data_IF_566744823903
#
_entry.id   IF_566744823903
#
_cell.length_a   1.000
_cell.length_b   1.000
_cell.length_c   1.000
_cell.angle_alpha   90.00
_cell.angle_beta   90.00
_cell.angle_gamma   90.00
#
_symmetry.space_group_name_H-M   'P 1'
#
loop_
_entity.id
_entity.type
_entity.pdbx_description
1 polymer ?
#
# COMPACT_ATOMS: atom_id res chain seq x y z
N UNK A 1 -0.31 5.77 25.94
CA UNK A 1 -0.09 6.56 24.60
C UNK A 1 -0.98 6.06 23.73
N UNK A 2 -0.99 5.01 23.15
CA UNK A 2 -1.70 4.83 22.23
C UNK A 2 -3.55 5.20 21.68
N UNK A 3 -4.29 6.16 22.10
CA UNK A 3 -5.31 6.20 22.38
C UNK A 3 -5.18 8.14 21.48
N UNK A 4 -4.21 8.49 21.30
CA UNK A 4 -3.98 9.95 20.54
C UNK A 4 -3.59 9.80 19.56
N UNK A 5 -3.06 8.48 19.00
CA UNK A 5 -2.72 8.28 17.53
C UNK A 5 -4.25 8.23 16.68
N UNK A 6 -4.20 8.78 15.28
CA UNK A 6 -5.62 7.87 14.79
C UNK A 6 -5.09 6.10 14.19
N UNK A 7 -5.68 5.55 13.79
CA UNK A 7 -5.99 4.47 13.40
C UNK A 7 -5.23 4.29 11.86
N UNK A 8 -5.65 5.21 10.80
CA UNK A 8 -5.21 5.11 9.62
C UNK A 8 -3.37 5.42 10.07
N UNK A 9 -2.72 4.74 9.11
CA UNK A 9 -1.35 4.68 9.48
C UNK A 9 -0.50 6.00 8.36
N UNK A 10 -1.46 6.58 7.36
CA UNK A 10 -0.69 7.56 6.90
C UNK A 10 -1.22 8.58 7.47
N UNK A 11 -2.62 8.13 8.65
CA UNK A 11 -2.42 10.13 9.10
C UNK A 11 -1.64 9.66 10.77
N UNK A 12 -1.28 9.05 10.54
CA UNK A 12 -0.25 8.61 12.49
C UNK A 12 1.11 9.14 11.37
N UNK A 13 1.29 8.85 10.38
CA UNK A 13 2.87 9.37 9.92
C UNK A 13 2.25 11.27 9.66
N UNK A 14 1.01 11.63 9.11
CA UNK A 14 0.85 12.67 9.18
C UNK A 14 1.37 13.75 10.74
N UNK A 15 0.65 13.16 11.82
CA UNK A 15 0.75 13.89 12.99
C UNK A 15 1.98 13.40 13.71
N UNK A 16 2.78 12.51 13.45
CA UNK A 16 4.39 12.56 13.91
C UNK A 16 5.03 13.93 13.29
N UNK A 17 5.02 13.74 11.79
CA UNK A 17 5.69 15.05 11.12
C UNK A 17 5.23 16.29 11.79
N UNK A 18 4.05 15.89 12.11
CA UNK A 18 3.85 17.81 12.11
C UNK A 18 4.11 17.75 13.69
N UNK A 19 4.16 16.75 14.78
CA UNK A 19 4.86 16.86 16.48
C UNK A 19 6.30 17.25 16.01
N UNK A 20 7.50 16.96 15.16
CA UNK A 20 8.74 17.26 15.32
C UNK A 20 8.81 18.76 14.55
N UNK A 21 7.73 18.88 13.75
CA UNK A 21 7.43 20.12 13.15
C UNK A 21 7.22 21.58 14.72
N UNK A 22 6.63 20.89 15.47
CA UNK A 22 6.20 21.26 16.40
C UNK A 22 7.03 21.33 17.58
N UNK A 23 8.47 20.17 17.47
CA UNK A 23 9.19 20.23 18.87
C UNK A 23 10.53 21.45 17.98
N UNK A 24 10.79 21.46 16.79
CA UNK A 24 11.40 22.31 16.41
C UNK A 24 11.37 24.41 16.30
N UNK A 25 9.34 24.44 16.63
CA UNK A 25 8.99 25.26 16.94
C UNK A 25 9.18 25.81 18.03
N UNK A 26 9.33 24.89 19.15
CA UNK A 26 9.30 25.06 20.59
C UNK A 26 10.70 25.35 20.92
N UNK A 27 11.48 24.88 20.20
CA UNK A 27 13.20 24.95 20.63
C UNK A 27 13.06 26.56 19.84
N UNK A 28 12.67 27.02 18.67
CA UNK A 28 12.48 28.11 17.98
C UNK A 28 12.16 29.39 19.33
N UNK A 29 11.59 28.98 19.89
CA UNK A 29 10.41 29.38 20.70
C UNK A 29 11.35 30.27 21.92
N UNK A 30 11.76 28.84 22.53
CA UNK A 30 12.73 28.74 23.41
C UNK A 30 13.99 29.93 23.10
N UNK A 31 14.56 29.72 22.52
CA UNK A 31 15.94 30.72 21.65
C UNK A 31 14.97 32.22 22.04
N UNK A 32 14.11 32.12 21.41
CA UNK A 32 13.97 33.82 20.76
C UNK A 32 13.54 34.57 22.33
N UNK A 33 12.97 33.37 23.32
CA UNK A 33 12.88 34.23 24.96
C UNK A 33 14.18 34.54 25.37
N UNK A 34 15.11 33.36 25.03
CA UNK A 34 16.50 33.80 26.15
C UNK A 34 17.02 34.55 25.32
N UNK A 35 16.85 34.89 24.12
CA UNK A 35 17.27 36.45 23.29
C UNK A 35 16.32 37.69 24.00
N UNK A 36 15.20 37.48 24.10
CA UNK A 36 14.55 38.58 24.75
C UNK A 36 15.30 38.78 25.82
N UNK A 37 15.19 37.84 26.94
CA UNK A 37 15.67 37.55 28.61
C UNK A 37 17.17 38.66 28.66
N UNK A 38 18.03 38.47 27.52
CA UNK A 38 19.06 39.28 27.45
C UNK A 38 19.56 40.24 26.33
N UNK A 39 17.85 40.95 26.44
CA UNK A 39 17.65 42.31 25.57
C UNK A 39 18.07 42.65 24.19
N UNK A 40 18.38 41.25 23.67
CA UNK A 40 18.37 41.36 21.94
C UNK A 40 17.07 41.74 21.38
N UNK A 41 16.36 41.32 21.91
CA UNK A 41 14.67 41.65 21.35
C UNK A 41 13.96 43.31 22.08
N UNK A 42 13.49 44.44 20.48
CA UNK A 42 13.14 45.49 21.13
C UNK A 42 11.83 45.49 21.19
N UNK A 43 10.55 44.85 21.06
CA UNK A 43 9.14 44.31 22.13
C UNK A 43 9.02 44.55 23.15
N UNK A 44 8.16 45.31 23.51
CA UNK A 44 7.81 44.95 24.88
C UNK A 44 6.98 43.35 25.06
N UNK A 45 6.93 42.87 26.49
CA UNK A 45 6.81 42.15 26.54
C UNK A 45 5.69 41.22 25.96
N UNK A 46 4.62 42.42 26.49
CA UNK A 46 3.16 41.84 25.99
C UNK A 46 2.89 41.75 24.36
N UNK A 47 3.47 42.78 23.68
CA UNK A 47 3.84 42.36 22.25
C UNK A 47 4.53 41.32 21.81
N UNK A 48 5.48 40.61 22.44
CA UNK A 48 6.23 39.79 22.14
C UNK A 48 5.14 38.01 22.65
N UNK A 49 4.16 38.17 23.63
CA UNK A 49 3.48 37.42 24.24
C UNK A 49 2.13 36.96 23.16
N UNK A 50 1.78 38.36 22.46
CA UNK A 50 0.46 38.53 21.84
C UNK A 50 1.46 37.34 20.45
N UNK A 51 2.42 37.73 19.65
CA UNK A 51 3.24 37.30 18.62
C UNK A 51 3.35 35.64 18.83
N UNK A 52 3.60 35.27 20.25
CA UNK A 52 4.02 34.30 20.25
C UNK A 52 2.48 32.71 20.31
N UNK A 53 1.46 33.96 21.30
CA UNK A 53 0.29 33.56 20.89
C UNK A 53 -0.48 32.82 19.89
N UNK A 54 -0.94 34.06 18.94
CA UNK A 54 -0.77 33.98 17.56
C UNK A 54 -0.09 32.58 16.80
N UNK A 55 1.25 32.82 16.83
CA UNK A 55 1.91 31.73 16.24
C UNK A 55 1.15 30.42 16.57
N UNK A 56 1.71 30.14 18.55
CA UNK A 56 1.18 28.66 18.48
C UNK A 56 -0.63 28.82 18.56
N UNK A 57 -1.03 29.65 18.27
CA UNK A 57 -2.36 29.12 17.97
C UNK A 57 -2.40 28.50 16.59
N UNK A 58 -2.40 29.28 15.35
CA UNK A 58 -2.04 28.53 14.13
C UNK A 58 -1.72 27.72 13.92
N UNK A 59 -0.28 27.17 14.76
CA UNK A 59 0.20 25.48 14.78
C UNK A 59 -0.95 24.16 15.47
N UNK A 60 -1.76 24.88 16.21
CA UNK A 60 -2.30 23.86 17.39
C UNK A 60 -3.58 23.83 16.72
N UNK A 61 -4.14 24.76 15.78
CA UNK A 61 -5.23 25.12 14.58
C UNK A 61 -5.09 23.38 13.92
N UNK A 62 -3.58 23.56 13.61
CA UNK A 62 -3.38 22.49 12.32
C UNK A 62 -3.23 21.27 13.18
N UNK A 63 -2.81 21.18 14.40
CA UNK A 63 -3.13 20.06 15.32
C UNK A 63 -4.06 19.49 15.16
N UNK A 64 -5.02 20.41 15.46
CA UNK A 64 -6.59 20.22 15.63
C UNK A 64 -7.21 19.51 14.49
N UNK A 65 -6.99 20.19 13.06
CA UNK A 65 -7.50 19.33 11.97
C UNK A 65 -6.78 18.15 11.84
N UNK A 66 -5.69 17.63 11.42
CA UNK A 66 -4.79 16.94 11.30
C UNK A 66 -5.69 15.32 12.12
N UNK A 67 -5.69 15.96 13.37
CA UNK A 67 -6.45 14.80 14.55
C UNK A 67 -7.92 14.66 14.43
N UNK A 68 -8.51 15.66 13.77
CA UNK A 68 -9.89 15.35 13.69
C UNK A 68 -10.00 14.95 11.70
N UNK A 69 -9.19 14.30 11.49
CA UNK A 69 -8.95 14.18 10.05
C UNK A 69 -9.72 15.03 9.03
N UNK A 70 -10.17 16.53 9.19
CA UNK A 70 -10.45 17.41 8.29
C UNK A 70 -9.63 17.58 6.87
N UNK A 71 -8.01 17.51 7.24
CA UNK A 71 -7.35 17.60 6.67
C UNK A 71 -7.28 16.56 5.36
N UNK A 72 -8.12 15.74 5.59
CA UNK A 72 -8.69 14.48 4.49
C UNK A 72 -9.33 15.35 3.56
N UNK A 73 -9.85 16.18 3.72
CA UNK A 73 -10.85 16.60 2.38
C UNK A 73 -10.26 17.95 1.75
N UNK A 74 -8.44 18.33 2.63
CA UNK A 74 -8.13 19.57 1.72
C UNK A 74 -6.81 18.60 0.30
N UNK A 75 -6.76 19.29 -0.36
CA UNK A 75 -5.64 19.28 -1.52
C UNK A 75 -4.11 18.74 -1.24
N UNK A 76 -3.83 19.25 -0.17
CA UNK A 76 -2.07 18.97 0.77
C UNK A 76 -2.93 18.31 2.30
N UNK A 77 -3.40 17.29 2.49
CA UNK A 77 -3.89 16.47 3.53
C UNK A 77 -2.58 16.49 4.57
N UNK A 78 -1.20 16.83 4.22
CA UNK A 78 0.01 16.93 4.72
C UNK A 78 0.14 18.21 5.73
N UNK A 79 -0.47 19.49 5.16
CA UNK A 79 -0.72 20.36 5.69
C UNK A 79 0.52 21.40 6.12
N UNK A 80 1.77 20.15 5.01
CA UNK A 80 3.44 21.25 5.35
C UNK A 80 3.44 22.47 4.49
N UNK A 81 2.30 22.79 3.09
CA UNK A 81 2.47 24.25 2.94
C UNK A 81 2.02 25.39 3.70
N UNK A 82 0.54 25.16 4.41
CA UNK A 82 -0.32 26.31 5.17
C UNK A 82 0.83 26.14 6.32
N UNK A 83 1.21 25.13 6.96
CA UNK A 83 2.10 25.93 8.18
C UNK A 83 3.92 26.44 8.12
N UNK A 84 3.94 26.57 6.71
CA UNK A 84 5.27 27.53 6.14
C UNK A 84 4.88 28.06 6.20
N UNK A 85 3.83 28.72 5.20
CA UNK A 85 3.05 30.11 5.08
C UNK A 85 2.88 30.77 6.34
N UNK A 86 1.94 29.83 7.38
CA UNK A 86 2.16 30.76 8.50
C UNK A 86 3.22 30.81 9.62
N UNK A 87 4.37 30.49 9.29
CA UNK A 87 5.43 30.75 10.11
C UNK A 87 6.66 31.21 9.80
N UNK A 88 6.55 31.85 8.28
CA UNK A 88 7.44 32.64 7.86
C UNK A 88 7.18 33.87 7.81
N UNK A 89 5.69 34.82 8.34
CA UNK A 89 5.79 36.03 8.87
C UNK A 89 6.39 36.28 10.14
N UNK A 90 6.14 35.05 11.00
CA UNK A 90 6.72 35.18 12.40
C UNK A 90 7.89 35.46 12.45
N UNK A 91 8.51 34.53 11.60
CA UNK A 91 10.28 34.76 11.78
C UNK A 91 10.85 35.62 11.07
N UNK A 92 10.27 36.23 9.84
CA UNK A 92 10.65 37.45 9.12
C UNK A 92 10.47 38.55 10.45
N UNK A 93 9.27 38.66 11.34
CA UNK A 93 9.18 39.84 12.51
C UNK A 93 9.90 39.10 13.22
N UNK A 94 10.74 38.49 13.30
CA UNK A 94 11.45 38.15 14.76
C UNK A 94 12.71 38.69 14.41
N UNK A 95 13.22 38.46 13.05
CA UNK A 95 14.00 39.20 12.73
C UNK A 95 14.21 40.58 12.52
N UNK A 96 13.30 41.31 12.20
CA UNK A 96 12.95 42.73 12.37
C UNK A 96 13.37 42.94 13.73
N UNK A 97 12.72 42.25 14.64
CA UNK A 97 13.12 42.80 16.48
C UNK A 97 14.13 42.74 16.32
N UNK A 98 15.15 41.75 16.13
CA UNK A 98 16.40 41.66 16.74
C UNK A 98 17.27 42.75 16.70
N UNK A 99 18.11 42.61 17.53
CA UNK A 99 19.14 43.93 16.71
C UNK A 99 20.51 42.81 16.54
N UNK A 100 21.59 42.46 17.01
CA UNK A 100 22.97 42.06 16.31
C UNK A 100 22.93 40.12 15.65
N UNK A 101 22.03 39.71 16.36
CA UNK A 101 22.22 38.21 16.22
C UNK A 101 21.17 37.58 15.43
N UNK A 102 20.71 38.66 14.33
CA UNK A 102 20.07 37.96 13.37
C UNK A 102 20.02 36.76 12.29
N UNK A 103 21.54 36.60 12.40
CA UNK A 103 22.02 35.60 11.54
C UNK A 103 21.60 34.29 12.20
N UNK A 104 21.34 34.17 13.89
CA UNK A 104 20.89 32.87 14.43
C UNK A 104 19.79 33.13 13.81
N UNK A 105 18.88 33.39 14.13
CA UNK A 105 17.09 33.77 13.53
C UNK A 105 17.06 32.99 11.85
N UNK A 106 17.86 33.17 11.18
CA UNK A 106 17.63 32.90 9.57
C UNK A 106 18.39 31.32 9.79
N UNK A 107 19.10 31.09 11.20
CA UNK A 107 19.36 29.22 10.89
C UNK A 107 17.77 28.56 11.34
N UNK A 108 16.64 29.25 11.52
CA UNK A 108 15.54 28.81 11.78
C UNK A 108 14.36 28.19 10.30
N UNK A 109 15.02 29.44 9.36
CA UNK A 109 14.65 29.08 7.95
C UNK A 109 15.10 27.94 7.39
N UNK A 110 16.57 27.45 7.80
CA UNK A 110 17.24 26.12 7.33
C UNK A 110 16.01 25.04 7.68
N UNK A 111 15.81 25.07 9.00
CA UNK A 111 15.15 23.89 9.77
C UNK A 111 13.32 24.26 9.19
N UNK A 112 13.15 25.06 9.13
CA UNK A 112 11.59 25.21 7.98
C UNK A 112 11.34 24.67 6.73
N UNK A 113 12.76 25.39 5.45
CA UNK A 113 12.60 24.59 4.30
C UNK A 113 13.26 23.01 4.24
N UNK A 114 13.43 22.91 5.06
CA UNK A 114 14.19 21.71 5.42
C UNK A 114 12.98 20.35 5.35
N UNK A 115 12.16 20.63 6.34
CA UNK A 115 10.48 20.39 6.28
C UNK A 115 10.55 20.01 5.06
N UNK A 116 10.41 21.22 3.80
CA UNK A 116 9.67 20.86 2.64
C UNK A 116 10.15 19.90 1.66
N UNK A 117 11.93 19.80 1.81
CA UNK A 117 12.47 19.50 1.08
C UNK A 117 11.63 17.66 1.01
N UNK A 118 11.18 16.98 1.99
CA UNK A 118 10.73 15.70 1.99
C UNK A 118 9.16 15.55 1.54
N UNK A 119 8.53 16.65 1.08
CA UNK A 119 6.89 16.71 0.97
C UNK A 119 6.65 17.57 -0.62
N UNK A 120 7.26 19.02 -0.75
CA UNK A 120 6.85 19.90 -1.50
C UNK A 120 7.18 19.56 -2.83
N UNK A 121 6.17 19.76 -3.98
CA UNK A 121 6.78 19.63 -5.47
C UNK A 121 8.19 20.92 -5.49
N UNK A 122 8.82 20.69 -6.31
CA UNK A 122 9.79 21.66 -7.12
C UNK A 122 9.51 23.06 -7.43
N UNK A 123 8.17 23.03 -7.77
CA UNK A 123 7.47 24.26 -8.01
C UNK A 123 7.12 25.49 -6.65
N UNK A 124 6.60 24.08 -5.82
CA UNK A 124 6.21 24.23 -4.50
C UNK A 124 7.88 24.59 -3.89
N UNK A 125 8.56 24.46 -3.46
CA UNK A 125 9.87 24.68 -2.93
C UNK A 125 10.35 25.27 -3.75
N UNK A 126 10.13 26.11 -4.96
CA UNK A 126 10.89 27.62 -5.36
C UNK A 126 10.12 28.87 -4.80
N UNK A 127 8.74 28.16 -4.77
CA UNK A 127 7.85 29.35 -4.55
C UNK A 127 7.89 29.72 -3.09
N UNK A 128 7.91 28.69 -2.13
CA UNK A 128 8.01 29.08 -0.94
C UNK A 128 9.51 29.80 -0.73
N UNK A 129 10.49 29.44 -1.45
CA UNK A 129 11.94 29.96 -1.25
C UNK A 129 11.93 31.63 -1.53
N UNK A 130 11.38 31.23 -2.48
CA UNK A 130 11.21 33.23 -3.33
C UNK A 130 10.53 33.70 -2.66
N UNK A 131 9.52 33.59 -1.90
CA UNK A 131 8.88 34.22 -0.68
C UNK A 131 9.71 34.21 -0.18
N UNK A 132 9.88 33.39 0.50
CA UNK A 132 10.96 34.18 2.50
C UNK A 132 11.93 34.74 1.90
N UNK A 133 13.30 35.23 0.75
CA UNK A 133 13.90 35.43 0.02
C UNK A 133 13.44 36.71 0.02
N UNK A 134 12.28 37.15 -0.73
CA UNK A 134 11.80 38.41 -0.90
C UNK A 134 11.13 39.26 0.43
N UNK A 135 10.48 38.38 1.25
CA UNK A 135 10.39 38.54 2.67
C UNK A 135 11.42 39.27 3.73
N UNK A 136 12.61 38.72 3.65
CA UNK A 136 13.61 38.72 4.11
C UNK A 136 14.34 40.29 3.59
N UNK A 137 14.71 40.62 2.40
CA UNK A 137 15.09 41.84 1.54
C UNK A 137 14.08 42.74 1.84
N UNK A 138 12.61 42.54 2.07
CA UNK A 138 11.94 43.35 2.43
C UNK A 138 11.71 44.11 3.67
N UNK A 139 12.07 43.10 4.40
CA UNK A 139 12.15 43.70 6.40
C UNK A 139 13.98 44.02 6.42
N UNK A 140 15.10 43.89 5.49
CA UNK A 140 16.20 44.95 5.66
C UNK A 140 16.08 46.31 4.84
N UNK A 141 15.28 45.88 4.22
CA UNK A 141 14.90 47.69 3.02
C UNK A 141 14.07 48.27 4.56
N UNK A 142 12.73 47.55 5.28
CA UNK A 142 12.23 48.29 6.17
C UNK A 142 13.27 48.56 7.40
N UNK A 143 14.45 47.87 7.74
CA UNK A 143 15.38 48.40 8.74
C UNK A 143 16.48 49.31 8.34
N UNK A 144 16.61 49.27 6.79
CA UNK A 144 17.64 50.62 6.69
C UNK A 144 16.73 51.48 6.55
N UNK A 145 15.06 52.24 6.27
CA UNK A 145 14.19 53.13 6.40
C UNK A 145 14.41 53.72 7.57
N UNK A 146 13.40 52.32 8.77
CA UNK A 146 12.99 52.95 9.71
C UNK A 146 14.38 53.05 10.97
N UNK A 147 15.56 52.18 10.48
CA UNK A 147 16.69 52.62 11.52
C UNK A 147 18.07 52.43 11.60
N UNK A 148 18.71 53.53 10.34
CA UNK A 148 19.67 53.39 9.78
C UNK A 148 21.25 53.30 10.13
N UNK A 149 20.86 53.74 11.50
CA UNK A 149 22.07 54.43 12.69
C UNK A 149 22.61 52.67 13.24
N UNK A 150 21.68 52.01 13.37
CA UNK A 150 21.53 50.24 13.87
C UNK A 150 21.79 49.33 12.68
N UNK A 151 22.20 49.53 11.71
CA UNK A 151 22.19 48.78 10.07
C UNK A 151 23.53 48.68 9.87
N UNK A 152 24.14 47.29 10.20
CA UNK A 152 25.65 47.33 9.86
C UNK A 152 25.73 46.61 8.36
N UNK A 153 25.15 47.52 7.31
CA UNK A 153 24.85 47.26 5.86
C UNK A 153 25.85 46.28 5.73
N UNK A 154 27.14 46.45 5.76
CA UNK A 154 28.40 44.98 5.33
C UNK A 154 27.94 43.62 6.36
N UNK A 155 27.62 43.62 7.00
CA UNK A 155 27.15 42.26 7.89
C UNK A 155 25.66 41.71 7.21
N UNK A 156 24.85 42.63 7.20
CA UNK A 156 23.24 42.35 6.79
C UNK A 156 23.48 41.98 5.22
N UNK A 157 24.54 42.32 4.40
CA UNK A 157 24.90 42.25 2.84
C UNK A 157 25.33 40.32 3.17
N UNK A 158 26.28 40.13 3.93
CA UNK A 158 26.99 38.89 4.35
C UNK A 158 26.21 38.16 4.81
N UNK A 159 25.06 38.24 5.34
CA UNK A 159 23.77 37.58 5.97
C UNK A 159 22.90 37.12 4.61
N UNK A 160 22.65 37.96 4.07
CA UNK A 160 21.73 37.92 2.98
C UNK A 160 22.29 37.09 1.80
N UNK A 161 23.67 37.13 1.64
CA UNK A 161 24.62 36.65 0.30
C UNK A 161 24.69 35.58 1.09
N UNK A 162 25.01 34.98 2.13
CA UNK A 162 25.05 33.87 2.81
C UNK A 162 23.90 32.91 2.83
N UNK A 163 22.28 33.77 3.29
CA UNK A 163 21.15 33.37 3.11
C UNK A 163 20.47 32.17 1.78
N UNK A 164 20.92 33.32 0.53
CA UNK A 164 20.25 33.36 -0.72
C UNK A 164 21.20 31.95 -1.23
N UNK A 165 22.88 31.78 -0.59
CA UNK A 165 23.50 30.59 -1.38
C UNK A 165 22.93 29.38 -0.75
N UNK A 166 22.29 29.30 0.88
CA UNK A 166 22.16 28.57 0.99
C UNK A 166 20.44 28.31 0.33
N UNK A 167 19.20 29.05 0.34
CA UNK A 167 18.46 29.24 -0.56
C UNK A 167 18.73 28.25 -1.55
N UNK A 168 19.52 28.64 -2.54
CA UNK A 168 19.87 27.96 -3.67
C UNK A 168 20.33 26.51 -3.65
N UNK A 169 21.10 26.17 -2.51
CA UNK A 169 21.41 24.83 -2.34
C UNK A 169 20.16 23.84 -1.78
N UNK A 170 19.17 24.41 -1.38
CA UNK A 170 17.83 23.83 -0.45
C UNK A 170 16.85 23.15 -1.94
N UNK A 171 16.95 24.26 -2.85
CA UNK A 171 16.03 24.43 -3.72
C UNK A 171 16.28 23.56 -4.73
N UNK A 172 17.37 23.48 -4.98
CA UNK A 172 18.69 22.27 -5.91
C UNK A 172 18.61 20.97 -4.74
N UNK A 173 18.76 20.88 -4.04
CA UNK A 173 18.65 19.24 -3.17
C UNK A 173 17.25 19.22 -3.05
N UNK A 174 15.67 19.83 -2.63
CA UNK A 174 14.82 20.17 -2.96
C UNK A 174 13.93 19.37 -3.87
N UNK A 175 14.85 19.68 -4.84
CA UNK A 175 13.92 19.75 -6.75
C UNK A 175 14.24 18.22 -6.71
N UNK A 176 15.86 17.50 -6.57
CA UNK A 176 16.56 16.34 -7.25
C UNK A 176 15.79 15.19 -6.06
N UNK A 177 15.40 15.88 -4.64
CA UNK A 177 14.81 14.93 -4.07
C UNK A 177 13.33 14.54 -4.77
N UNK A 178 12.70 15.86 -4.82
CA UNK A 178 11.30 15.94 -5.16
C UNK A 178 11.31 14.66 -7.01
N UNK A 179 12.14 15.03 -7.43
CA UNK A 179 12.20 14.34 -9.26
C UNK A 179 12.17 13.00 -8.29
N UNK A 180 13.26 12.66 -7.86
CA UNK A 180 13.99 11.05 -7.33
C UNK A 180 12.32 10.62 -6.72
N UNK A 181 11.63 11.00 -6.23
CA UNK A 181 10.22 10.66 -5.00
C UNK A 181 9.45 10.02 -6.67
N UNK A 182 9.62 11.13 -7.58
CA UNK A 182 8.29 10.47 -8.67
C UNK A 182 9.12 9.58 -9.66
N UNK A 183 10.33 9.18 -9.93
CA UNK A 183 10.92 8.33 -10.29
C UNK A 183 10.87 7.05 -10.02
N UNK A 184 10.53 7.09 -8.15
CA UNK A 184 10.59 5.83 -7.45
C UNK A 184 9.11 5.19 -7.69
N UNK A 185 8.13 6.65 -7.68
CA UNK A 185 6.65 6.12 -7.73
C UNK A 185 6.46 5.76 -9.52
N UNK A 186 6.90 5.86 -9.77
CA UNK A 186 6.33 5.76 -11.98
C UNK A 186 7.09 3.99 -11.85
N UNK A 187 8.34 3.83 -11.31
CA UNK A 187 8.91 2.30 -11.38
C UNK A 187 8.22 1.54 -10.79
N UNK A 188 7.94 2.02 -9.22
CA UNK A 188 7.07 1.25 -8.82
C UNK A 188 5.80 0.95 -9.03
N UNK A 189 4.70 1.36 -10.01
CA UNK A 189 3.70 1.09 -10.68
C UNK A 189 3.79 0.27 -11.93
N UNK A 190 5.14 0.84 -12.53
CA UNK A 190 5.45 -0.21 -13.69
C UNK A 190 5.89 -1.57 -13.42
N UNK A 191 7.08 -1.75 -12.36
CA UNK A 191 7.15 -3.19 -11.68
C UNK A 191 5.96 -3.84 -11.44
N UNK A 192 4.86 -3.40 -10.55
CA UNK A 192 3.60 -3.85 -10.03
C UNK A 192 2.90 -4.24 -11.61
N UNK A 193 2.60 -3.25 -12.12
CA UNK A 193 2.16 -3.75 -13.49
C UNK A 193 2.59 -5.05 -14.45
N UNK A 194 3.96 -5.03 -14.59
CA UNK A 194 4.54 -6.43 -14.85
C UNK A 194 4.81 -7.70 -14.11
N UNK A 195 4.72 -7.19 -12.89
CA UNK A 195 4.04 -8.81 -12.32
C UNK A 195 2.82 -9.24 -12.24
N UNK A 196 1.44 -7.91 -12.22
CA UNK A 196 -0.03 -8.63 -12.80
C UNK A 196 0.53 -9.15 -14.27
N UNK A 197 0.74 -8.52 -15.36
CA UNK A 197 0.81 -9.57 -16.10
C UNK A 197 2.16 -10.72 -16.87
N UNK A 198 2.57 -10.63 -15.66
CA UNK A 198 3.41 -11.89 -15.80
C UNK A 198 2.72 -13.18 -14.91
N UNK A 199 1.50 -12.25 -13.55
CA UNK A 199 0.89 -13.57 -12.76
C UNK A 199 0.14 -14.00 -14.70
N UNK A 200 -0.68 -12.98 -15.29
CA UNK A 200 -1.79 -13.83 -15.25
C UNK A 200 -1.43 -14.40 -17.05
N UNK A 201 -0.06 -14.58 -17.34
CA UNK A 201 0.58 -15.25 -18.29
C UNK A 201 0.65 -16.50 -17.75
N UNK A 202 0.96 -17.01 -16.20
CA UNK A 202 1.35 -18.23 -15.61
C UNK A 202 0.33 -19.18 -16.17
N UNK A 203 1.04 -20.27 -16.31
CA UNK A 203 -0.61 -21.26 -16.78
C UNK A 203 -0.05 -22.66 -15.98
N UNK A 204 0.40 -22.34 -15.12
CA UNK A 204 0.43 -23.26 -13.98
C UNK A 204 0.48 -23.08 -12.77
N UNK A 205 -0.65 -23.46 -11.79
CA UNK A 205 -0.10 -22.77 -10.41
C UNK A 205 1.28 -23.45 -9.71
N UNK A 206 1.81 -22.25 -9.10
CA UNK A 206 2.82 -22.15 -8.10
C UNK A 206 3.17 -23.10 -6.99
N UNK A 207 2.00 -23.96 -6.69
CA UNK A 207 1.45 -24.71 -5.30
C UNK A 207 1.24 -25.86 -5.68
N UNK A 208 0.83 -26.11 -6.81
CA UNK A 208 0.28 -27.45 -6.60
C UNK A 208 1.00 -28.01 -8.24
N UNK A 209 1.82 -27.33 -9.04
CA UNK A 209 2.02 -27.31 -10.08
C UNK A 209 0.89 -27.88 -11.31
N UNK A 210 0.19 -27.45 -10.90
CA UNK A 210 -1.59 -27.98 -11.84
C UNK A 210 -1.65 -26.63 -12.65
N UNK A 211 -2.40 -27.31 -13.96
CA UNK A 211 -2.95 -26.20 -14.65
C UNK A 211 -3.89 -24.46 -13.76
N UNK A 212 -3.29 -23.64 -13.92
CA UNK A 212 -4.31 -22.35 -13.80
C UNK A 212 -5.76 -22.39 -14.25
N UNK A 213 -6.87 -21.95 -13.70
CA UNK A 213 -8.11 -21.95 -13.85
C UNK A 213 -7.92 -21.01 -15.60
N UNK A 214 -7.40 -19.98 -15.53
CA UNK A 214 -8.05 -19.65 -17.14
C UNK A 214 -7.10 -20.22 -18.41
N UNK A 215 -5.91 -21.60 -17.69
CA UNK A 215 -5.28 -22.13 -18.86
C UNK A 215 -6.20 -23.03 -19.34
N UNK A 216 -7.16 -23.45 -17.82
CA UNK A 216 -8.22 -25.04 -18.22
C UNK A 216 -9.13 -24.12 -18.94
N UNK A 217 -9.45 -22.98 -18.68
CA UNK A 217 -10.61 -22.74 -19.30
C UNK A 217 -10.16 -22.28 -21.42
N UNK A 218 -8.89 -22.31 -21.74
CA UNK A 218 -8.81 -22.44 -22.81
C UNK A 218 -8.44 -23.21 -23.70
N UNK A 219 -8.03 -24.78 -22.63
CA UNK A 219 -8.12 -25.96 -22.96
C UNK A 219 -9.49 -26.37 -23.26
N UNK A 220 -10.22 -26.24 -22.24
CA UNK A 220 -11.71 -26.25 -22.48
C UNK A 220 -12.62 -25.84 -23.83
N UNK A 221 -12.16 -24.60 -23.98
CA UNK A 221 -12.88 -24.09 -25.19
C UNK A 221 -12.16 -25.22 -26.67
N UNK A 222 -11.05 -25.06 -26.53
CA UNK A 222 -10.62 -26.25 -27.82
C UNK A 222 -11.06 -27.41 -27.69
N UNK A 223 -11.46 -28.24 -26.43
CA UNK A 223 -11.83 -29.69 -26.14
C UNK A 223 -13.21 -29.32 -27.06
N UNK A 224 -14.01 -28.06 -26.49
CA UNK A 224 -15.48 -28.02 -26.85
C UNK A 224 -15.18 -28.18 -28.85
N UNK A 225 -14.64 -27.04 -29.40
CA UNK A 225 -14.53 -27.15 -30.83
C UNK A 225 -14.43 -28.39 -31.70
N UNK A 226 -13.52 -29.23 -30.64
CA UNK A 226 -12.98 -30.59 -31.05
C UNK A 226 -14.29 -31.25 -31.29
N UNK A 227 -14.99 -31.63 -30.06
CA UNK A 227 -15.55 -32.17 -29.41
C UNK A 227 -17.49 -32.02 -30.80
N UNK A 228 -17.59 -31.12 -30.78
CA UNK A 228 -18.31 -30.19 -32.51
C UNK A 228 -17.76 -30.62 -33.61
N UNK A 229 -17.19 -30.58 -33.87
CA UNK A 229 -16.64 -31.48 -35.30
C UNK A 229 -16.42 -32.83 -35.39
N UNK A 230 -15.62 -33.75 -34.45
CA UNK A 230 -15.73 -35.34 -34.16
C UNK A 230 -16.46 -35.98 -33.64
N UNK A 231 -17.45 -35.45 -32.92
CA UNK A 231 -18.11 -36.22 -31.88
C UNK A 231 -17.66 -36.56 -30.52
N UNK A 232 -16.75 -36.65 -30.80
CA UNK A 232 -15.42 -36.95 -29.28
C UNK A 232 -16.86 -36.42 -28.35
N UNK A 233 -16.71 -36.80 -26.84
CA UNK A 233 -17.12 -36.62 -25.63
C UNK A 233 -16.16 -36.22 -24.48
N UNK A 234 -16.62 -35.51 -23.07
CA UNK A 234 -15.87 -35.45 -22.71
C UNK A 234 -16.59 -35.30 -20.93
N UNK A 235 -16.00 -35.55 -20.18
CA UNK A 235 -16.97 -35.07 -18.88
C UNK A 235 -15.67 -34.01 -17.66
N UNK A 236 -16.40 -32.97 -17.12
CA UNK A 236 -15.83 -32.20 -16.44
C UNK A 236 -15.95 -32.64 -14.70
N UNK A 237 -14.60 -33.70 -13.94
CA UNK A 237 -15.21 -33.71 -12.55
C UNK A 237 -14.51 -32.59 -11.54
N UNK A 238 -15.29 -31.72 -10.46
CA UNK A 238 -15.22 -30.46 -10.32
C UNK A 238 -15.09 -31.25 -8.54
N UNK A 239 -13.74 -30.81 -7.88
CA UNK A 239 -13.46 -31.43 -6.63
C UNK A 239 -13.21 -30.48 -5.72
N UNK A 240 -13.97 -30.54 -4.95
CA UNK A 240 -13.66 -29.91 -3.32
C UNK A 240 -12.94 -30.52 -2.05
N UNK A 241 -11.93 -30.33 -1.31
CA UNK A 241 -11.32 -30.84 0.20
C UNK A 241 -12.13 -30.68 0.82
N UNK A 242 -12.75 -31.42 1.74
CA UNK A 242 -14.05 -31.26 2.54
C UNK A 242 -13.47 -30.35 3.48
N UNK A 243 -13.86 -29.78 4.12
CA UNK A 243 -13.59 -29.40 5.64
C UNK A 243 -11.73 -28.73 5.56
N UNK A 244 -11.22 -28.29 4.61
CA UNK A 244 -10.42 -27.88 4.17
C UNK A 244 -9.82 -26.59 5.13
N UNK A 245 -10.92 -25.29 5.52
CA UNK A 245 -10.42 -24.27 6.61
C UNK A 245 -10.15 -24.87 7.73
N UNK A 246 -10.61 -25.60 8.58
CA UNK A 246 -10.87 -26.64 9.86
C UNK A 246 -9.11 -27.01 9.29
N UNK A 247 -8.93 -27.55 8.69
CA UNK A 247 -6.99 -27.88 8.05
C UNK A 247 -6.42 -26.89 8.88
N UNK A 248 -6.59 -25.79 8.02
CA UNK A 248 -6.05 -24.69 7.73
C UNK A 248 -6.08 -23.77 9.41
N UNK A 249 -7.39 -23.71 9.80
CA UNK A 249 -7.39 -23.04 11.38
C UNK A 249 -6.71 -24.00 12.75
N UNK A 250 -6.70 -25.34 12.30
CA UNK A 250 -6.10 -26.42 13.02
C UNK A 250 -5.07 -26.38 13.25
N UNK A 251 -4.47 -26.85 12.32
CA UNK A 251 -2.79 -27.18 11.99
C UNK A 251 -2.12 -26.03 10.85
N UNK A 252 -3.07 -24.85 11.05
CA UNK A 252 -1.75 -23.89 10.01
C UNK A 252 -1.56 -23.99 8.53
N UNK A 253 -1.58 -22.99 7.79
CA UNK A 253 -1.50 -22.53 6.64
C UNK A 253 -0.47 -23.68 5.59
N UNK A 254 0.38 -23.62 6.54
CA UNK A 254 1.63 -24.70 6.11
C UNK A 254 1.23 -26.32 4.99
N UNK A 255 1.08 -26.45 6.74
CA UNK A 255 -0.09 -27.96 6.47
C UNK A 255 -0.90 -28.02 5.55
N UNK A 256 -1.71 -27.00 5.56
CA UNK A 256 -3.10 -26.88 4.13
C UNK A 256 -2.02 -26.71 3.21
N UNK A 257 -1.23 -26.19 2.44
CA UNK A 257 -0.63 -26.48 1.71
C UNK A 257 0.06 -27.89 1.12
N UNK A 258 0.59 -28.53 1.71
CA UNK A 258 0.94 -30.00 1.74
C UNK A 258 0.29 -30.69 1.48
N UNK A 259 -1.19 -30.30 2.15
CA UNK A 259 -2.64 -31.32 1.83
C UNK A 259 -2.93 -30.48 0.38
N UNK A 260 -2.51 -29.71 -0.20
CA UNK A 260 -3.35 -29.49 -1.64
C UNK A 260 -2.36 -30.04 -2.38
N UNK A 261 -0.82 -30.01 -2.21
CA UNK A 261 0.44 -30.29 -2.89
C UNK A 261 0.05 -31.73 -3.51
N UNK A 262 -0.28 -32.98 -2.01
CA UNK A 262 -0.92 -34.33 -1.99
C UNK A 262 -1.97 -34.66 -2.86
N UNK A 263 -2.87 -33.69 -2.59
CA UNK A 263 -4.34 -34.44 -3.82
C UNK A 263 -4.13 -33.75 -4.88
N UNK A 264 -2.90 -32.69 -5.28
CA UNK A 264 -2.42 -32.35 -6.64
C UNK A 264 -1.92 -33.82 -7.50
N UNK A 265 -1.08 -34.25 -6.54
CA UNK A 265 -0.28 -35.53 -6.84
C UNK A 265 -1.03 -36.33 -7.04
N UNK A 266 -2.25 -36.74 -6.42
CA UNK A 266 -2.79 -37.82 -6.42
C UNK A 266 -3.59 -37.60 -7.72
N UNK A 267 -4.35 -36.47 -7.91
CA UNK A 267 -4.68 -36.14 -9.16
C UNK A 267 -3.82 -36.28 -10.58
N UNK A 268 -2.76 -35.85 -10.45
CA UNK A 268 -1.95 -36.38 -11.58
C UNK A 268 -1.33 -37.90 -11.91
N UNK A 269 -1.60 -38.65 -10.65
CA UNK A 269 -1.68 -40.24 -10.75
C UNK A 269 -2.40 -41.01 -11.28
N UNK A 270 -3.88 -40.36 -10.95
CA UNK A 270 -5.13 -40.71 -11.03
C UNK A 270 -5.51 -40.25 -12.71
N UNK A 271 -5.32 -39.65 -13.63
CA UNK A 271 -5.37 -39.22 -14.79
C UNK A 271 -4.65 -39.80 -15.91
N UNK A 272 -5.26 -39.81 -17.35
CA UNK A 272 -4.43 -40.31 -18.56
C UNK A 272 -3.50 -38.81 -18.27
N UNK A 273 -2.24 -38.72 -19.65
CA UNK A 273 -1.50 -37.85 -19.87
C UNK A 273 -2.59 -36.86 -20.89
N UNK A 274 -3.31 -37.86 -21.39
CA UNK A 274 -4.41 -36.66 -22.65
C UNK A 274 -5.73 -35.48 -21.71
N UNK A 275 -6.05 -35.88 -20.38
CA UNK A 275 -6.50 -35.65 -19.84
C UNK A 275 -6.00 -34.11 -18.83
N UNK A 276 -6.77 -33.13 -18.37
CA UNK A 276 -6.31 -32.11 -17.56
C UNK A 276 -6.58 -31.79 -15.94
N UNK A 277 -5.62 -31.69 -15.03
CA UNK A 277 -6.66 -31.17 -13.82
C UNK A 277 -5.91 -29.54 -13.43
N UNK A 278 -6.63 -29.12 -13.10
CA UNK A 278 -6.34 -27.76 -12.69
C UNK A 278 -6.77 -27.59 -11.33
N UNK A 279 -6.13 -26.43 -10.54
CA UNK A 279 -6.73 -25.76 -9.43
C UNK A 279 -7.63 -24.63 -9.72
N UNK A 280 -8.89 -24.47 -9.26
CA UNK A 280 -9.57 -23.57 -9.83
C UNK A 280 -10.33 -22.57 -8.64
N UNK A 281 -9.68 -23.06 -7.44
CA UNK A 281 -10.24 -21.68 -6.43
C UNK A 281 -8.91 -22.66 -5.34
N UNK A 282 -9.33 -21.89 -4.08
CA UNK A 282 -8.29 -21.94 -3.24
C UNK A 282 -8.12 -23.73 -2.38
N UNK A 283 -9.10 -24.24 -2.55
CA UNK A 283 -9.25 -25.98 -2.06
C UNK A 283 -10.37 -26.40 -3.30
N UNK A 284 -10.42 -25.71 -4.22
CA UNK A 284 -10.91 -26.36 -5.24
C UNK A 284 -10.52 -26.81 -6.52
N UNK A 285 -10.39 -28.27 -7.26
CA UNK A 285 -9.98 -28.98 -8.10
C UNK A 285 -10.95 -28.60 -9.21
N UNK A 286 -10.54 -28.62 -10.54
CA UNK A 286 -11.43 -29.51 -11.25
C UNK A 286 -10.44 -30.05 -12.64
N UNK A 287 -11.27 -31.65 -13.23
CA UNK A 287 -10.41 -32.15 -14.22
C UNK A 287 -11.55 -32.42 -15.28
N UNK A 288 -10.37 -32.31 -16.51
CA UNK A 288 -10.94 -32.54 -17.71
C UNK A 288 -10.98 -34.00 -18.10
N UNK A 289 -12.02 -35.11 -18.07
CA UNK A 289 -11.24 -36.71 -18.41
C UNK A 289 -11.84 -36.67 -20.10
N UNK A 290 -10.58 -36.37 -21.28
CA UNK A 290 -11.51 -36.52 -22.84
C UNK A 290 -11.94 -38.31 -22.96
N UNK A 291 -12.58 -37.80 -24.13
CA UNK A 291 -12.88 -39.07 -24.55
C UNK A 291 -13.23 -40.05 -23.53
N UNK A 292 -14.01 -39.91 -22.62
CA UNK A 292 -14.60 -40.87 -21.42
C UNK A 292 -16.32 -40.81 -21.11
N UNK A 293 -16.89 -41.78 -21.03
CA UNK A 293 -17.93 -42.00 -20.85
C UNK A 293 -18.24 -41.94 -19.13
N UNK A 294 -19.46 -41.42 -18.77
CA UNK A 294 -19.78 -40.83 -17.16
C UNK A 294 -19.41 -42.15 -16.36
N UNK A 295 -20.02 -43.14 -16.83
CA UNK A 295 -19.32 -44.65 -15.97
C UNK A 295 -17.73 -44.66 -15.13
N UNK A 296 -17.61 -44.88 -16.91
CA UNK A 296 -16.03 -44.43 -16.33
C UNK A 296 -15.31 -43.56 -15.81
N UNK A 297 -15.54 -42.23 -15.89
CA UNK A 297 -15.47 -40.82 -14.90
C UNK A 297 -15.36 -40.98 -13.54
N UNK A 298 -17.28 -41.83 -13.13
CA UNK A 298 -17.37 -42.17 -11.83
C UNK A 298 -16.12 -43.14 -11.50
N UNK A 299 -15.61 -44.20 -11.89
CA UNK A 299 -14.58 -44.88 -11.25
C UNK A 299 -13.38 -44.37 -11.09
N UNK A 300 -13.45 -43.26 -12.13
CA UNK A 300 -11.63 -42.62 -11.93
C UNK A 300 -12.13 -41.22 -10.38
N UNK A 301 -13.15 -40.96 -10.66
CA UNK A 301 -13.25 -39.98 -9.49
C UNK A 301 -13.18 -41.11 -7.83
N UNK A 302 -13.98 -42.24 -8.25
CA UNK A 302 -13.56 -42.92 -7.18
C UNK A 302 -12.66 -43.32 -6.39
N UNK A 303 -11.79 -43.55 -7.46
CA UNK A 303 -10.46 -43.74 -7.28
C UNK A 303 -9.71 -42.75 -6.36
N UNK A 304 -9.71 -41.38 -7.13
CA UNK A 304 -9.14 -40.01 -6.53
C UNK A 304 -10.16 -39.65 -5.03
N UNK A 305 -11.11 -39.98 -4.64
CA UNK A 305 -12.11 -40.01 -3.21
C UNK A 305 -11.42 -40.92 -2.47
N UNK A 306 -11.06 -42.62 -2.72
CA UNK A 306 -10.91 -43.33 -1.88
C UNK A 306 -9.23 -43.12 -1.53
N UNK A 307 -8.50 -42.64 -2.67
CA UNK A 307 -6.88 -42.38 -2.82
C UNK A 307 -6.43 -41.29 -1.60
N UNK A 308 -7.64 -40.25 -1.81
CA UNK A 308 -7.44 -39.09 -0.98
C UNK A 308 -7.84 -39.42 0.80
N UNK A 309 -8.89 -40.22 1.23
CA UNK A 309 -9.65 -40.69 2.13
C UNK A 309 -8.44 -41.74 2.82
N UNK A 310 -8.03 -42.56 2.58
CA UNK A 310 -6.74 -43.25 2.77
C UNK A 310 -5.42 -42.82 2.86
N UNK A 311 -5.29 -41.40 2.57
CA UNK A 311 -3.73 -41.34 2.27
C UNK A 311 -3.56 -40.86 3.68
N UNK A 312 -1.97 -41.31 4.76
CA UNK A 312 -1.45 -41.34 5.57
C UNK A 312 -0.97 -39.56 5.76
N UNK A 313 -1.85 -39.07 6.24
CA UNK A 313 -1.06 -37.72 6.63
C UNK A 313 -0.31 -37.14 7.89
N UNK A 314 -0.25 -38.30 8.85
CA UNK A 314 0.24 -38.54 10.12
C UNK A 314 1.86 -38.12 10.14
N UNK A 315 2.46 -37.84 9.20
CA UNK A 315 3.88 -37.54 9.16
C UNK A 315 3.69 -35.78 8.94
N UNK A 316 2.55 -35.04 8.52
CA UNK A 316 1.75 -33.77 8.74
C UNK A 316 1.88 -33.15 10.19
N UNK A 317 0.38 -33.69 10.51
CA UNK A 317 -0.31 -33.52 11.67
C UNK A 317 -1.03 -35.11 12.19
N UNK A 318 -0.53 -35.25 13.39
CA UNK A 318 -1.39 -36.34 14.00
C UNK A 318 -2.82 -36.46 13.86
N UNK A 319 -3.55 -37.39 13.49
CA UNK A 319 -4.87 -37.78 12.61
C UNK A 319 -5.55 -36.85 12.29
N UNK A 320 -4.75 -36.02 11.20
CA UNK A 320 -4.90 -35.53 10.55
C UNK A 320 -6.12 -36.50 9.13
N UNK A 321 -7.00 -36.23 8.74
CA UNK A 321 -7.63 -37.23 7.90
C UNK A 321 -8.29 -36.15 7.22
N UNK A 322 -8.17 -35.96 5.47
CA UNK A 322 -8.81 -35.43 4.47
C UNK A 322 -9.56 -36.22 3.21
N UNK A 323 -10.66 -35.69 3.55
CA UNK A 323 -11.58 -36.10 2.51
C UNK A 323 -11.45 -35.09 1.24
N UNK A 324 -12.62 -35.75 -0.07
CA UNK A 324 -12.89 -35.06 -0.78
C UNK A 324 -14.26 -35.15 -1.65
N UNK A 325 -15.19 -34.39 -2.11
CA UNK A 325 -16.41 -34.26 -2.39
C UNK A 325 -16.29 -33.72 -3.65
N UNK A 326 -16.95 -34.81 -5.01
CA UNK A 326 -16.80 -34.75 -6.19
C UNK A 326 -17.85 -34.74 -6.91
N UNK A 327 -18.12 -33.68 -7.79
CA UNK A 327 -18.99 -33.47 -8.85
C UNK A 327 -18.97 -33.88 -10.51
N UNK A 328 -19.58 -34.82 -11.05
CA UNK A 328 -19.41 -35.05 -12.63
C UNK A 328 -19.94 -34.60 -13.40
N UNK A 329 -19.82 -34.00 -14.49
CA UNK A 329 -20.79 -33.57 -15.71
C UNK A 329 -20.64 -34.22 -16.61
N UNK A 330 -21.38 -34.83 -17.67
CA UNK A 330 -21.07 -34.76 -18.89
C UNK A 330 -21.36 -33.69 -19.76
N UNK A 331 -20.39 -33.49 -21.40
CA UNK A 331 -20.59 -32.37 -22.00
C UNK A 331 -21.73 -32.33 -22.87
N UNK A 332 -21.78 -33.43 -23.39
CA UNK A 332 -22.84 -33.97 -24.37
C UNK A 332 -24.71 -33.73 -23.76
N UNK A 333 -24.15 -33.78 -22.40
CA UNK A 333 -25.95 -33.26 -22.06
C UNK A 333 -26.04 -31.56 -22.32
N UNK A 334 -24.99 -31.16 -22.24
CA UNK A 334 -25.22 -29.64 -22.14
C UNK A 334 -25.12 -28.69 -23.36
N UNK A 335 -24.01 -29.40 -23.85
CA UNK A 335 -23.43 -28.56 -25.21
C UNK A 335 -22.81 -26.84 -24.83
N UNK A 336 -22.80 -26.46 -23.29
CA UNK A 336 -21.85 -25.26 -23.23
C UNK A 336 -20.99 -25.46 -21.91
N UNK A 337 -19.67 -25.48 -22.14
CA UNK A 337 -18.85 -25.21 -20.84
C UNK A 337 -19.34 -24.74 -19.54
N UNK A 338 -19.82 -23.60 -19.89
CA UNK A 338 -20.61 -22.82 -18.77
C UNK A 338 -21.47 -23.58 -17.59
N UNK A 339 -22.82 -24.65 -18.68
CA UNK A 339 -23.42 -25.50 -17.99
C UNK A 339 -23.24 -26.32 -17.30
N UNK A 340 -22.03 -27.27 -17.90
CA UNK A 340 -21.35 -28.22 -17.54
C UNK A 340 -20.46 -27.95 -16.78
N UNK A 341 -19.82 -27.08 -16.00
CA UNK A 341 -19.07 -26.40 -15.24
C UNK A 341 -19.97 -26.40 -14.11
N UNK A 342 -21.21 -25.68 -14.12
CA UNK A 342 -22.03 -25.64 -12.77
C UNK A 342 -22.65 -27.04 -12.85
N UNK A 343 -23.13 -27.53 -13.43
CA UNK A 343 -23.87 -28.44 -13.33
C UNK A 343 -22.58 -29.69 -12.42
N UNK A 344 -21.37 -30.07 -12.64
CA UNK A 344 -20.59 -30.38 -11.77
C UNK A 344 -20.09 -29.98 -10.42
N UNK A 345 -20.51 -28.17 -10.62
CA UNK A 345 -19.92 -27.84 -9.57
C UNK A 345 -21.46 -28.15 -8.41
N UNK A 346 -23.00 -27.93 -8.43
CA UNK A 346 -24.29 -28.21 -7.87
C UNK A 346 -23.83 -29.61 -7.57
N UNK A 347 -23.49 -30.68 -8.50
CA UNK A 347 -23.18 -31.78 -8.01
C UNK A 347 -22.34 -31.91 -6.97
N UNK A 348 -20.88 -31.36 -6.99
CA UNK A 348 -20.24 -31.73 -5.95
C UNK A 348 -20.90 -30.71 -4.71
N UNK A 349 -21.45 -29.76 -4.89
CA UNK A 349 -22.14 -29.15 -3.18
C UNK A 349 -23.53 -30.17 -2.71
N UNK A 350 -24.23 -31.20 -4.05
CA UNK A 350 -24.69 -31.29 -3.09
C UNK A 350 -24.04 -33.35 -2.07
N UNK A 351 -22.72 -33.43 -2.81
CA UNK A 351 -22.25 -34.44 -2.29
C UNK A 351 -21.38 -33.91 -0.66
N UNK A 352 -21.40 -32.65 -0.53
CA UNK A 352 -21.15 -31.64 0.49
C UNK A 352 -22.27 -31.77 1.61
N UNK A 353 -24.07 -31.66 1.03
CA UNK A 353 -25.27 -31.68 1.82
C UNK A 353 -25.13 -32.78 2.07
N UNK A 354 -25.36 -34.22 0.96
CA UNK A 354 -25.00 -35.66 1.47
C UNK A 354 -24.15 -36.01 2.66
N UNK A 355 -23.22 -35.93 3.27
CA UNK A 355 -22.74 -36.39 3.88
C UNK A 355 -21.14 -35.91 3.61
N UNK A 356 -20.51 -35.69 2.83
CA UNK A 356 -19.48 -35.43 1.85
C UNK A 356 -18.58 -36.93 1.61
N UNK A 357 -17.72 -36.64 1.10
CA UNK A 357 -16.43 -38.03 1.09
C UNK A 357 -17.33 -38.63 0.05
N UNK A 358 -17.73 -38.29 -1.45
CA UNK A 358 -18.55 -39.50 -1.73
C UNK A 358 -18.57 -38.38 -3.78
N UNK A 359 -18.92 -39.62 -4.92
CA UNK A 359 -19.14 -38.78 -5.80
C UNK A 359 -20.39 -38.59 -6.14
N UNK A 360 -20.71 -37.93 -7.09
CA UNK A 360 -22.12 -37.50 -7.58
C UNK A 360 -22.20 -36.93 -9.06
N UNK A 361 -22.77 -37.50 -9.85
CA UNK A 361 -23.27 -37.86 -11.48
C UNK A 361 -24.61 -37.12 -11.51
N UNK A 362 -25.53 -37.34 -10.38
CA UNK A 362 -27.02 -37.50 -11.05
C UNK A 362 -27.53 -36.12 -10.65
#
# INVERSE_FOLDING_TARGET
>A
MSHLLPDDPKQRLRLKRHFAALAASFTYTIIGLYLYLKGYFRPDAEYLAIVAVAYWTGLLTVTFIIRSGLNLKLKDPSMTLPQMYWSIPFMLLSVYWLNELRGIMLMAFFALLSFGTFRLTSKQFITITAITLAGYLATLIALYINQPLRLHLDRELLYFAGFSLTCVLLVHTGSAASQLRERNRQQNIRLRRALEDNRKLATTDDLTGLTTRRRFMEILGKQKAWSERDGSDFVIMFADLDHFKYVNDSFGHHTGDKVLQTFADILKKSIREIDYAARFGGEEFVVLLNNTEIEQAVTIAERIRSSIEQYNFNDLAPALNVTVSIGLANFRQYHSIQETLMSADNRMYKAKQAGRNQVMCD
#
